data_IF_944881538295
#
_entry.id   IF_944881538295
#
_cell.length_a   1.000
_cell.length_b   1.000
_cell.length_c   1.000
_cell.angle_alpha   90.00
_cell.angle_beta   90.00
_cell.angle_gamma   90.00
#
_symmetry.space_group_name_H-M   'P 1'
#
loop_
_entity.id
_entity.type
_entity.pdbx_description
1 polymer ?
#
# COMPACT_ATOMS: atom_id res chain seq x y z
N UNK A 1 -32.18 -16.60 35.53
CA UNK A 1 -32.22 -16.11 34.75
C UNK A 1 -30.36 -15.39 34.56
N UNK A 2 -29.42 -16.43 33.65
CA UNK A 2 -28.51 -15.74 33.26
C UNK A 2 -28.03 -15.94 31.90
N UNK A 3 -28.66 -15.28 30.81
CA UNK A 3 -28.46 -15.70 29.54
C UNK A 3 -26.98 -15.29 28.78
N UNK A 4 -26.64 -16.63 28.27
CA UNK A 4 -25.08 -16.87 27.84
C UNK A 4 -25.51 -15.82 26.35
N UNK A 5 -24.52 -15.05 26.38
CA UNK A 5 -24.01 -14.14 25.11
C UNK A 5 -23.14 -14.75 24.35
N UNK A 6 -23.11 -15.73 23.44
CA UNK A 6 -22.50 -16.17 22.46
C UNK A 6 -21.73 -15.02 21.91
N UNK A 7 -19.68 -15.18 21.88
CA UNK A 7 -19.35 -14.74 21.44
C UNK A 7 -18.35 -15.00 19.39
N UNK A 8 -20.07 -13.96 19.10
CA UNK A 8 -19.59 -13.69 17.47
C UNK A 8 -18.09 -13.79 17.16
N UNK A 9 -17.74 -14.68 16.62
CA UNK A 9 -16.37 -14.46 15.78
C UNK A 9 -16.76 -13.48 14.73
N UNK A 10 -15.75 -12.42 15.11
CA UNK A 10 -15.61 -11.01 14.12
C UNK A 10 -14.47 -11.73 12.78
N UNK A 11 -14.91 -11.71 12.17
CA UNK A 11 -14.83 -11.78 10.50
C UNK A 11 -13.79 -10.97 10.31
N UNK A 12 -12.57 -11.48 9.96
CA UNK A 12 -11.17 -10.68 10.10
C UNK A 12 -11.47 -9.47 9.00
N UNK A 13 -11.05 -8.37 8.94
CA UNK A 13 -11.51 -7.80 7.98
C UNK A 13 -10.09 -7.52 6.75
N UNK A 14 -10.83 -7.32 5.48
CA UNK A 14 -10.24 -7.46 4.26
C UNK A 14 -8.93 -6.76 4.41
N UNK A 15 -7.76 -7.69 4.72
CA UNK A 15 -6.44 -7.46 4.55
C UNK A 15 -6.17 -6.66 3.04
N UNK A 16 -6.38 -5.52 2.80
CA UNK A 16 -5.89 -4.52 1.99
C UNK A 16 -4.02 -5.59 1.69
N UNK A 17 -4.36 -5.98 0.54
CA UNK A 17 -2.53 -7.09 0.40
C UNK A 17 -1.83 -5.84 -0.30
N UNK A 18 -0.77 -5.82 0.38
CA UNK A 18 0.60 -4.72 0.70
C UNK A 18 1.05 -4.96 -1.06
N UNK A 19 1.05 -4.15 -1.51
CA UNK A 19 1.25 -4.18 -3.21
C UNK A 19 3.15 -3.41 -3.25
N UNK A 20 3.95 -4.08 -4.22
CA UNK A 20 5.17 -3.59 -3.94
C UNK A 20 5.58 -3.35 -5.43
N UNK A 21 6.35 -2.25 -5.83
CA UNK A 21 6.51 -1.44 -6.80
C UNK A 21 8.35 -1.45 -7.46
N UNK A 22 8.87 -1.95 -7.79
CA UNK A 22 10.11 -1.00 -7.91
C UNK A 22 10.74 0.06 -8.90
N UNK A 23 11.19 0.90 -7.82
CA UNK A 23 11.47 2.51 -8.72
C UNK A 23 13.18 2.51 -8.16
N UNK A 24 13.64 3.02 -9.36
CA UNK A 24 15.49 3.13 -8.99
C UNK A 24 16.04 2.06 -7.91
N UNK A 25 17.02 2.68 -6.80
CA UNK A 25 17.12 1.71 -5.87
C UNK A 25 16.87 1.27 -4.69
N UNK A 26 14.96 1.29 -5.04
CA UNK A 26 13.87 0.77 -3.92
C UNK A 26 12.58 0.63 -4.51
N UNK A 27 12.12 0.35 -3.20
CA UNK A 27 10.21 0.13 -3.71
C UNK A 27 9.40 0.72 -3.26
N UNK A 28 8.00 1.30 -3.71
CA UNK A 28 6.82 1.92 -3.43
C UNK A 28 6.19 0.67 -2.38
N UNK A 29 5.68 0.34 -1.48
CA UNK A 29 4.76 -0.36 -1.05
C UNK A 29 3.67 0.12 -1.06
N UNK A 30 2.53 -0.16 -0.91
CA UNK A 30 1.36 0.89 -0.87
C UNK A 30 0.28 -0.59 -0.29
N UNK A 31 -0.40 0.49 0.94
CA UNK A 31 -1.13 -0.86 1.97
C UNK A 31 -2.43 0.26 2.27
N UNK A 32 -3.43 -0.46 2.83
CA UNK A 32 -4.21 0.52 3.73
C UNK A 32 -3.79 1.59 4.89
N UNK A 33 -2.62 1.45 5.33
CA UNK A 33 -1.94 2.24 6.19
C UNK A 33 -1.29 3.77 6.05
N UNK A 34 -0.99 3.24 4.33
CA UNK A 34 -0.53 4.31 3.26
C UNK A 34 0.70 3.82 2.59
N UNK A 35 0.89 4.99 1.78
CA UNK A 35 2.45 4.90 0.88
C UNK A 35 3.73 4.78 1.52
N UNK A 36 4.11 3.66 1.79
CA UNK A 36 5.83 4.00 2.30
C UNK A 36 6.89 3.41 0.85
N UNK A 37 8.43 4.11 1.35
CA UNK A 37 9.44 3.59 0.37
C UNK A 37 10.62 2.76 0.94
N UNK A 38 10.59 1.93 0.42
CA UNK A 38 11.28 1.18 1.10
C UNK A 38 13.18 0.90 0.20
N UNK A 39 14.19 1.45 0.30
CA UNK A 39 15.05 1.40 0.16
C UNK A 39 16.23 0.54 0.47
N UNK A 40 17.33 0.46 -0.19
CA UNK A 40 18.63 -0.40 0.32
C UNK A 40 19.42 0.96 0.53
N UNK A 41 20.70 0.57 1.25
CA UNK A 41 22.04 1.66 1.60
C UNK A 41 22.80 1.05 0.63
N UNK A 42 23.89 1.62 0.18
CA UNK A 42 25.13 1.34 -0.18
C UNK A 42 25.82 0.03 -0.56
N UNK A 43 25.78 -0.35 1.03
CA UNK A 43 25.84 -1.72 1.37
C UNK A 43 24.77 -2.61 1.18
N UNK A 44 23.55 -1.99 0.79
CA UNK A 44 22.63 -3.40 0.50
C UNK A 44 22.07 -3.69 1.56
N UNK A 45 21.94 -3.17 2.98
CA UNK A 45 20.76 -3.26 4.00
C UNK A 45 19.92 -2.27 3.90
N UNK A 46 18.64 -3.28 4.32
CA UNK A 46 17.76 -1.96 4.29
C UNK A 46 17.06 -0.85 4.99
N UNK A 47 16.93 -0.41 4.60
CA UNK A 47 16.58 0.96 5.29
C UNK A 47 15.31 0.70 6.01
N UNK A 48 14.84 1.12 7.40
CA UNK A 48 13.21 1.83 7.28
C UNK A 48 12.29 2.66 6.28
N UNK A 49 11.30 1.88 5.82
CA UNK A 49 10.37 2.26 5.23
C UNK A 49 10.20 3.58 5.95
N UNK A 50 10.24 4.83 4.65
CA UNK A 50 9.37 6.23 4.86
C UNK A 50 8.36 6.48 4.13
N UNK A 51 7.84 7.21 5.02
CA UNK A 51 6.28 7.43 4.91
C UNK A 51 6.40 8.30 3.71
N UNK A 52 5.34 8.76 2.94
CA UNK A 52 5.15 9.15 1.87
C UNK A 52 3.86 9.64 1.88
N UNK A 53 3.09 9.18 1.93
CA UNK A 53 1.59 9.58 2.43
C UNK A 53 0.73 8.99 2.66
N UNK A 54 -0.67 9.38 2.70
CA UNK A 54 -2.27 8.06 2.85
C UNK A 54 -2.48 7.10 1.95
N UNK A 55 -2.98 6.54 1.95
CA UNK A 55 -3.16 5.43 0.91
C UNK A 55 -4.06 6.21 -0.55
N UNK A 56 -3.48 5.78 -1.74
CA UNK A 56 -3.58 6.47 -3.01
C UNK A 56 -4.27 5.60 -3.59
N UNK A 57 -5.42 5.51 -4.17
CA UNK A 57 -6.14 5.22 -4.89
C UNK A 57 -6.20 5.57 -6.48
N UNK A 58 -6.03 5.16 -7.53
CA UNK A 58 -6.29 5.45 -8.70
C UNK A 58 -7.36 5.12 -9.12
N UNK A 59 -8.67 6.04 -9.43
CA UNK A 59 -10.08 5.60 -9.21
C UNK A 59 -10.51 6.25 -10.75
N UNK A 60 -9.55 7.06 -11.76
CA UNK A 60 -9.57 7.28 -12.55
C UNK A 60 -8.49 7.16 -13.84
N UNK A 61 -7.98 6.80 -15.20
CA UNK A 61 -6.99 6.76 -15.79
C UNK A 61 -7.61 7.08 -17.30
N UNK A 62 -7.01 8.29 -17.66
CA UNK A 62 -7.45 8.98 -18.94
C UNK A 62 -6.46 8.94 -19.63
N UNK A 63 -6.21 8.04 -20.98
CA UNK A 63 -5.03 7.97 -22.18
C UNK A 63 -5.93 9.02 -23.24
N UNK A 64 -5.32 9.99 -23.99
CA UNK A 64 -5.26 10.18 -25.24
C UNK A 64 -4.30 9.53 -25.93
N UNK A 65 -4.61 9.18 -27.43
CA UNK A 65 -4.14 8.42 -28.50
C UNK A 65 -3.08 8.95 -28.91
N UNK A 66 -2.92 10.83 -28.95
CA UNK A 66 -1.55 11.44 -29.69
C UNK A 66 -0.74 11.80 -28.99
N UNK A 67 -0.81 11.98 -27.80
CA UNK A 67 -0.03 12.20 -26.68
C UNK A 67 0.26 10.97 -25.61
N UNK A 68 1.65 10.89 -25.63
CA UNK A 68 2.20 9.88 -24.62
C UNK A 68 2.82 10.59 -23.10
N UNK A 69 2.45 11.30 -23.16
CA UNK A 69 2.73 12.47 -22.11
C UNK A 69 1.68 12.37 -21.14
N UNK A 70 2.11 12.01 -19.43
CA UNK A 70 1.56 12.39 -18.34
C UNK A 70 1.58 13.76 -17.73
N UNK A 71 0.62 14.65 -17.83
CA UNK A 71 0.62 15.60 -17.46
C UNK A 71 1.19 15.79 -16.03
#
# INVERSE_FOLDING_TARGET
MMQNHNATAKQGLPVVPMKSFPHGSGRFETSGKGVFFASTDREGNDRPPKWICSPLHVVAKTREERNAEWG
#
